data_IF_805973528246
#
_entry.id   IF_805973528246
#
_cell.length_a   1.000
_cell.length_b   1.000
_cell.length_c   1.000
_cell.angle_alpha   90.00
_cell.angle_beta   90.00
_cell.angle_gamma   90.00
#
_symmetry.space_group_name_H-M   'P 1'
#
loop_
_entity.id
_entity.type
_entity.pdbx_description
1 polymer ?
#
# COMPACT_ATOMS: atom_id res chain seq x y z
N UNK A 1 24.17 -5.77 5.92
CA UNK A 1 23.24 -5.21 7.23
C UNK A 1 22.53 -4.65 6.62
N UNK A 2 21.13 -4.90 6.28
CA UNK A 2 20.29 -4.51 6.01
C UNK A 2 19.30 -3.77 6.99
N UNK A 3 19.46 -2.11 7.34
CA UNK A 3 19.23 -1.40 8.34
C UNK A 3 17.29 -1.92 8.53
N UNK A 4 16.52 -2.17 9.24
CA UNK A 4 14.99 -2.52 9.31
C UNK A 4 14.95 -0.80 9.56
N UNK A 5 14.16 -0.11 8.50
CA UNK A 5 13.77 1.12 8.44
C UNK A 5 12.99 1.54 9.74
N UNK A 6 13.23 1.87 10.78
CA UNK A 6 12.68 2.39 11.80
C UNK A 6 11.38 3.43 11.40
N UNK A 7 10.85 3.29 10.63
CA UNK A 7 10.20 4.81 9.89
C UNK A 7 8.89 3.96 9.27
N UNK A 8 7.97 5.20 9.04
CA UNK A 8 6.93 5.11 8.32
C UNK A 8 6.85 4.30 6.88
N UNK A 9 6.03 3.75 6.22
CA UNK A 9 6.33 3.29 5.06
C UNK A 9 6.30 4.21 3.79
N UNK A 10 7.02 3.94 2.64
CA UNK A 10 7.30 4.64 1.75
C UNK A 10 6.35 4.63 0.67
N UNK A 11 6.41 5.23 -0.13
CA UNK A 11 5.38 4.95 -1.47
C UNK A 11 5.79 3.54 -1.97
N UNK A 12 7.16 3.54 -2.11
CA UNK A 12 7.10 2.16 -3.00
C UNK A 12 7.33 0.85 -1.90
N UNK A 13 7.25 1.14 -0.39
CA UNK A 13 6.92 -0.02 -0.03
C UNK A 13 5.46 -0.48 0.18
N UNK A 14 4.84 0.53 0.19
CA UNK A 14 3.36 0.18 0.08
C UNK A 14 3.02 -0.20 -1.53
N UNK A 15 3.37 0.10 -2.55
CA UNK A 15 3.47 -0.88 -4.01
C UNK A 15 3.50 -1.86 -3.57
N UNK A 16 4.78 -1.91 -3.28
CA UNK A 16 5.31 -3.34 -3.27
C UNK A 16 4.63 -4.45 -2.45
N UNK A 17 4.04 -4.09 -1.48
CA UNK A 17 3.09 -4.92 -0.52
C UNK A 17 1.67 -5.04 -1.29
N UNK A 18 1.14 -3.63 -1.77
CA UNK A 18 0.08 -4.35 -2.68
C UNK A 18 0.34 -5.58 -3.39
N UNK A 19 1.19 -5.34 -4.56
CA UNK A 19 1.80 -6.08 -5.62
C UNK A 19 1.63 -7.23 -5.01
N UNK A 20 2.37 -7.50 -4.00
CA UNK A 20 2.42 -8.98 -3.16
C UNK A 20 1.09 -9.73 -2.77
N UNK A 21 0.06 -8.50 -2.78
CA UNK A 21 -1.67 -9.25 -2.43
C UNK A 21 -2.05 -9.89 -3.64
N UNK A 22 -1.85 -9.76 -4.86
CA UNK A 22 -2.13 -10.26 -6.33
C UNK A 22 -2.35 -11.57 -6.30
N UNK A 23 -1.91 -12.86 -5.51
CA UNK A 23 -2.29 -13.90 -5.49
C UNK A 23 -3.52 -14.28 -4.81
N UNK A 24 -3.61 -13.37 -3.67
CA UNK A 24 -4.63 -13.88 -2.85
C UNK A 24 -6.07 -12.75 -3.01
N UNK A 25 -5.24 -11.85 -4.00
CA UNK A 25 -6.90 -10.84 -4.23
C UNK A 25 -7.18 -11.24 -5.54
N UNK A 26 -7.37 -11.89 -6.78
CA UNK A 26 -7.83 -12.53 -7.84
C UNK A 26 -7.87 -11.32 -8.51
N UNK A 27 -9.59 -11.38 -8.73
CA UNK A 27 -9.63 -10.25 -9.91
C UNK A 27 -9.89 -8.94 -9.31
N UNK A 28 -10.11 -8.81 -8.17
CA UNK A 28 -9.75 -7.65 -7.17
C UNK A 28 -8.71 -6.60 -7.45
N UNK A 29 -7.29 -7.44 -7.83
CA UNK A 29 -6.17 -6.84 -7.69
C UNK A 29 -6.05 -5.87 -9.13
N UNK A 30 -6.11 -4.91 -9.18
CA UNK A 30 -5.87 -3.93 -10.28
C UNK A 30 -4.37 -3.68 -10.32
N UNK A 31 -3.99 -4.68 -11.91
CA UNK A 31 -2.33 -4.79 -11.95
C UNK A 31 -1.86 -3.73 -12.56
N UNK A 32 -2.78 -2.46 -13.16
CA UNK A 32 -2.29 -1.39 -13.45
C UNK A 32 -2.50 -0.06 -12.13
N UNK A 33 -2.62 -0.32 -11.56
CA UNK A 33 -2.49 0.48 -10.53
C UNK A 33 -0.79 1.03 -9.87
N UNK A 34 -0.84 1.94 -9.93
CA UNK A 34 0.57 2.46 -9.19
C UNK A 34 0.67 3.57 -8.22
N UNK A 35 0.52 3.37 -7.29
CA UNK A 35 0.90 4.94 -6.20
C UNK A 35 1.49 5.97 -6.70
N UNK A 36 1.11 7.02 -6.80
CA UNK A 36 1.94 8.09 -6.97
C UNK A 36 2.57 9.01 -5.52
N UNK A 37 1.81 8.92 -4.33
CA UNK A 37 2.23 9.33 -2.88
C UNK A 37 1.27 8.61 -2.53
N UNK A 38 2.02 8.74 -1.01
CA UNK A 38 1.90 7.55 -0.07
C UNK A 38 2.22 8.60 1.25
N UNK A 39 1.36 9.31 2.26
CA UNK A 39 1.76 9.92 3.34
C UNK A 39 1.08 9.13 5.03
N UNK A 40 1.97 8.34 5.63
CA UNK A 40 1.77 7.51 6.74
C UNK A 40 1.81 8.38 8.13
N UNK A 41 0.93 8.14 9.01
CA UNK A 41 1.13 8.40 10.58
C UNK A 41 2.33 7.79 10.62
N UNK A 42 2.30 8.08 12.48
CA UNK A 42 3.74 7.83 12.73
C UNK A 42 3.45 6.42 13.53
N UNK A 43 2.26 5.21 13.33
CA UNK A 43 2.14 4.27 13.93
C UNK A 43 1.48 4.42 15.11
N UNK A 44 1.18 3.15 15.28
CA UNK A 44 0.22 2.78 17.02
C UNK A 44 1.64 1.88 17.79
N UNK A 45 0.32 1.81 18.76
CA UNK A 45 1.52 1.07 19.79
C UNK A 45 1.44 -1.13 18.94
N UNK A 46 1.08 -0.83 18.27
CA UNK A 46 0.83 -2.14 17.63
C UNK A 46 1.99 -2.66 16.67
N UNK A 47 2.41 -1.41 16.04
CA UNK A 47 3.42 -1.08 14.79
C UNK A 47 2.77 -1.26 12.96
N UNK A 48 1.04 -0.35 13.50
CA UNK A 48 0.72 -0.72 11.93
C UNK A 48 0.52 0.93 11.97
N UNK A 49 0.44 1.44 10.75
CA UNK A 49 0.42 2.28 10.05
C UNK A 49 -0.64 2.75 9.53
N UNK A 50 -1.31 3.94 10.00
CA UNK A 50 -2.62 4.26 8.54
C UNK A 50 -1.66 5.61 7.53
N UNK A 51 -1.86 4.85 6.27
CA UNK A 51 -1.71 5.83 5.07
C UNK A 51 -2.46 6.47 4.48
N UNK A 52 -2.43 7.46 3.89
CA UNK A 52 -3.43 8.12 2.78
C UNK A 52 -2.21 7.90 1.33
N UNK A 53 -3.04 7.29 0.45
CA UNK A 53 -2.44 7.30 -0.47
C UNK A 53 -3.02 7.89 -1.81
N UNK A 54 -2.77 8.28 -2.54
CA UNK A 54 -3.17 8.72 -3.78
C UNK A 54 -2.58 7.60 -5.40
N UNK A 55 -3.37 7.42 -6.33
CA UNK A 55 -3.09 6.70 -7.04
C UNK A 55 -3.53 6.35 -8.33
N UNK A 56 -3.26 6.05 -9.35
CA UNK A 56 -3.98 5.90 -10.89
C UNK A 56 -3.51 4.71 -11.09
N UNK A 57 -4.80 4.31 -12.46
CA UNK A 57 -4.64 3.24 -12.90
C UNK A 57 -4.67 3.45 -14.38
N UNK A 58 -3.55 2.02 -14.76
CA UNK A 58 -3.59 2.15 -16.03
C UNK A 58 -4.87 1.71 -16.97
N UNK A 59 -5.81 1.22 -16.12
CA UNK A 59 -7.59 0.87 -16.86
C UNK A 59 -8.13 2.04 -17.20
N UNK A 60 -7.94 3.27 -16.63
CA UNK A 60 -8.67 4.35 -16.25
C UNK A 60 -7.68 5.34 -17.56
N UNK A 61 -8.90 5.77 -18.84
CA UNK A 61 -8.23 6.12 -19.57
C UNK A 61 -8.66 7.59 -19.68
N UNK A 62 -8.46 8.35 -18.46
CA UNK A 62 -8.63 9.60 -18.72
C UNK A 62 -7.53 9.65 -16.95
N UNK A 63 -6.81 8.73 -16.67
CA UNK A 63 -5.93 8.55 -15.83
C UNK A 63 -5.83 9.42 -14.71
N UNK A 64 -7.73 9.49 -13.87
CA UNK A 64 -7.92 9.96 -12.87
C UNK A 64 -6.63 9.86 -11.66
N UNK A 65 -6.80 10.92 -10.77
CA UNK A 65 -5.76 10.51 -9.59
C UNK A 65 -7.06 10.10 -8.94
N UNK A 66 -7.01 9.18 -7.73
CA UNK A 66 -7.51 8.32 -6.82
C UNK A 66 -7.16 8.61 -5.40
N UNK A 67 -8.22 8.21 -4.43
CA UNK A 67 -7.51 8.22 -3.21
C UNK A 67 -7.86 7.42 -2.22
N UNK A 68 -7.32 6.57 -1.18
CA UNK A 68 -7.45 5.90 -0.49
C UNK A 68 -6.80 5.64 0.54
N UNK A 69 -7.37 5.23 2.25
CA UNK A 69 -6.77 5.42 3.15
C UNK A 69 -6.35 3.90 3.54
N UNK A 70 -4.98 3.62 3.42
CA UNK A 70 -4.45 1.94 3.59
C UNK A 70 -3.79 1.61 5.08
N UNK A 71 -4.05 0.29 5.65
CA UNK A 71 -3.43 0.13 7.00
C UNK A 71 -2.45 -0.96 6.59
N UNK A 72 -1.35 -0.50 7.40
CA UNK A 72 0.15 -1.25 6.57
C UNK A 72 0.89 -1.70 7.95
N UNK A 73 1.53 -3.15 8.12
CA UNK A 73 2.01 -3.63 9.21
C UNK A 73 3.50 -4.15 8.43
N UNK A 74 4.11 -3.98 9.18
CA UNK A 74 5.77 -4.65 9.03
C UNK A 74 5.31 -5.83 10.48
N UNK A 75 5.51 -7.26 9.32
CA UNK A 75 5.63 -8.56 9.65
C UNK A 75 6.80 -8.91 9.86
N UNK A 76 7.13 -10.34 9.94
CA UNK A 76 8.35 -11.05 9.96
C UNK A 76 9.01 -11.74 8.29
N UNK A 77 7.23 -11.81 7.41
CA UNK A 77 7.62 -11.83 6.43
C UNK A 77 8.08 -10.40 5.36
N UNK A 78 7.96 -9.36 6.07
CA UNK A 78 7.94 -7.68 5.16
C UNK A 78 6.40 -7.20 5.78
N UNK A 79 6.65 -5.89 4.98
CA UNK A 79 4.99 -5.12 4.56
C UNK A 79 4.38 -5.37 4.10
N UNK A 80 3.11 -5.76 4.87
CA UNK A 80 1.62 -6.28 4.58
C UNK A 80 0.84 -5.35 4.54
N UNK A 81 -0.33 -5.34 3.08
CA UNK A 81 -1.44 -4.37 3.97
C UNK A 81 -2.74 -5.00 4.62
N UNK A 82 -2.81 -4.70 5.35
CA UNK A 82 -3.92 -4.76 6.20
C UNK A 82 -5.37 -4.32 6.01
N UNK A 83 -5.49 -3.58 5.36
CA UNK A 83 -6.76 -2.97 4.74
C UNK A 83 -6.40 -2.16 3.39
N UNK A 84 -7.29 -1.67 2.78
CA UNK A 84 -7.42 -1.03 1.42
C UNK A 84 -7.03 -1.69 0.56
N UNK A 85 -6.71 -0.61 -0.77
CA UNK A 85 -5.89 -1.46 -2.02
C UNK A 85 -6.32 -2.67 -2.47
N UNK A 86 -7.33 -3.32 -2.42
CA UNK A 86 -7.27 -4.83 -2.75
C UNK A 86 -8.70 -5.44 -2.12
N UNK A 87 -9.14 -4.57 -0.77
CA UNK A 87 -10.40 -5.24 -0.31
C UNK A 87 -11.26 -4.62 -0.11
N UNK A 88 -12.33 -4.65 -0.73
CA UNK A 88 -13.70 -4.15 -0.83
C UNK A 88 -14.24 -5.62 -0.65
#
# INVERSE_FOLDING_TARGET
MTGIACGAPTTEIIQKAYEQEAPSSGVRHDKGLKIVEATCDKGDESGRFLCQVSFVSDDDPDKRLYFDIVSAALTDKGWVLTSGLCKR
#
